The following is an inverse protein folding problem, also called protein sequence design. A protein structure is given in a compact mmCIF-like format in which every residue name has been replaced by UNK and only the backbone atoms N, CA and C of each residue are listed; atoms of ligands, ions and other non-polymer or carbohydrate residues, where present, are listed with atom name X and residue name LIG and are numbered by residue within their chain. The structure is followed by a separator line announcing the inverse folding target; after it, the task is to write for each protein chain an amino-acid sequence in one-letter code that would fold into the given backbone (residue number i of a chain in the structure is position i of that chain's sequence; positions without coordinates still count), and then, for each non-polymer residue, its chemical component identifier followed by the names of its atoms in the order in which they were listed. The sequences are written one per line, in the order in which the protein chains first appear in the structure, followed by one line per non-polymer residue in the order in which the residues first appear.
data_IF_871530902268
#
_entry.id   IF_871530902268
#
_cell.length_a   1.000
_cell.length_b   1.000
_cell.length_c   1.000
_cell.angle_alpha   90.00
_cell.angle_beta   90.00
_cell.angle_gamma   90.00
#
_symmetry.space_group_name_H-M   'P 1'
#
loop_
_entity.id
_entity.type
_entity.pdbx_description
1 polymer ?
#
# COMPACT_ATOMS: atom_id res chain seq x y z
N UNK A 1 -31.83 -13.08 -55.64
CA UNK A 1 -30.60 -13.49 -55.33
C UNK A 1 -29.85 -13.27 -54.13
N UNK A 2 -30.07 -13.50 -53.08
CA UNK A 2 -29.57 -13.72 -52.07
C UNK A 2 -29.79 -14.22 -50.93
N UNK A 3 -29.37 -15.91 -50.48
CA UNK A 3 -29.53 -16.59 -49.14
C UNK A 3 -28.75 -16.19 -48.52
N UNK A 4 -29.74 -15.94 -47.16
CA UNK A 4 -29.97 -15.63 -45.82
C UNK A 4 -30.18 -17.41 -45.12
N UNK A 5 -29.20 -18.05 -45.50
CA UNK A 5 -29.64 -19.24 -44.28
C UNK A 5 -29.58 -19.08 -42.77
N UNK A 6 -30.77 -19.37 -41.83
CA UNK A 6 -30.93 -19.49 -40.63
C UNK A 6 -30.56 -20.49 -40.34
N UNK A 7 -29.21 -21.03 -39.62
CA UNK A 7 -28.63 -21.86 -38.89
C UNK A 7 -29.34 -21.51 -37.49
N UNK A 8 -30.18 -22.95 -37.42
CA UNK A 8 -30.72 -23.28 -35.96
C UNK A 8 -29.35 -23.74 -35.03
N UNK A 9 -29.88 -23.11 -33.83
CA UNK A 9 -28.22 -23.25 -32.72
C UNK A 9 -29.71 -23.86 -31.61
N UNK A 10 -29.13 -25.71 -32.15
CA UNK A 10 -29.77 -26.28 -30.91
C UNK A 10 -28.96 -26.58 -29.42
N UNK A 11 -30.34 -26.04 -28.47
CA UNK A 11 -29.64 -26.38 -27.39
C UNK A 11 -29.63 -27.49 -26.35
N UNK A 12 -28.19 -27.92 -27.00
CA UNK A 12 -27.89 -29.17 -26.00
C UNK A 12 -27.32 -28.46 -24.35
N UNK A 13 -28.26 -29.14 -23.93
CA UNK A 13 -27.95 -29.25 -21.98
C UNK A 13 -27.30 -29.98 -22.43
N UNK A 14 -25.75 -29.89 -21.50
CA UNK A 14 -24.66 -30.91 -21.35
C UNK A 14 -24.58 -30.44 -20.18
N UNK A 15 -24.17 -31.44 -19.07
CA UNK A 15 -24.30 -31.83 -17.45
C UNK A 15 -23.22 -31.84 -17.31
N UNK A 16 -22.64 -30.85 -16.10
CA UNK A 16 -21.27 -30.83 -15.72
C UNK A 16 -21.15 -32.06 -15.22
N UNK A 17 -20.23 -32.64 -15.70
CA UNK A 17 -19.27 -33.61 -15.29
C UNK A 17 -18.69 -33.57 -13.98
N UNK A 18 -18.90 -34.10 -12.61
CA UNK A 18 -18.52 -34.13 -11.85
C UNK A 18 -16.87 -34.86 -12.15
N UNK A 19 -15.82 -34.20 -12.60
CA UNK A 19 -14.30 -34.69 -12.60
C UNK A 19 -14.51 -35.01 -11.01
N UNK A 20 -14.33 -36.77 -10.49
CA UNK A 20 -14.00 -36.99 -9.45
C UNK A 20 -12.33 -37.50 -9.74
N UNK A 21 -11.77 -36.41 -9.53
CA UNK A 21 -10.00 -36.72 -9.37
C UNK A 21 -10.14 -37.88 -8.49
N UNK A 22 -8.70 -38.75 -9.25
CA UNK A 22 -8.04 -39.62 -8.87
C UNK A 22 -7.28 -39.07 -7.36
N UNK A 23 -8.10 -39.78 -6.14
CA UNK A 23 -7.12 -39.51 -4.48
C UNK A 23 -5.45 -39.32 -4.73
N UNK A 24 -5.20 -40.19 -5.44
CA UNK A 24 -3.52 -40.38 -5.67
C UNK A 24 -3.22 -39.30 -6.39
N UNK A 25 -4.06 -38.47 -7.17
CA UNK A 25 -2.71 -37.35 -8.37
C UNK A 25 -2.89 -36.03 -7.24
N UNK A 26 -3.86 -35.91 -5.67
CA UNK A 26 -3.59 -34.79 -5.34
C UNK A 26 -2.73 -34.19 -5.04
N UNK A 27 -2.07 -32.99 -5.23
CA UNK A 27 -0.90 -32.35 -5.29
C UNK A 27 -0.14 -31.64 -3.24
N UNK A 28 0.59 -31.95 -3.24
CA UNK A 28 1.38 -31.59 -1.95
C UNK A 28 1.81 -30.30 -1.42
N UNK A 29 1.27 -29.41 -0.78
CA UNK A 29 1.54 -28.48 -0.59
C UNK A 29 3.43 -28.14 -0.36
N UNK A 30 4.44 -29.22 -0.15
CA UNK A 30 5.31 -29.07 0.00
C UNK A 30 6.17 -29.10 -1.79
N UNK A 31 5.10 -29.92 -2.60
CA UNK A 31 5.51 -29.71 -3.60
C UNK A 31 5.59 -28.72 -5.07
N UNK A 32 4.46 -27.43 -4.66
CA UNK A 32 4.49 -26.30 -4.89
C UNK A 32 5.43 -24.89 -4.35
N UNK A 33 5.56 -24.03 -5.49
CA UNK A 33 6.24 -22.67 -4.60
C UNK A 33 5.69 -21.51 -5.52
N UNK A 34 5.63 -20.23 -5.11
CA UNK A 34 4.87 -19.00 -5.64
C UNK A 34 6.30 -18.17 -6.38
N UNK A 35 5.67 -18.28 -7.50
CA UNK A 35 6.36 -16.71 -8.50
C UNK A 35 5.95 -15.93 -8.16
N UNK A 36 6.65 -15.06 -7.53
CA UNK A 36 6.35 -13.62 -7.02
C UNK A 36 5.74 -12.77 -8.73
N UNK A 37 5.12 -11.81 -8.29
CA UNK A 37 4.70 -11.02 -9.74
C UNK A 37 5.45 -10.03 -9.32
N UNK A 38 6.99 -9.96 -10.30
CA UNK A 38 8.12 -9.02 -9.97
C UNK A 38 7.67 -7.79 -11.22
N UNK A 39 6.95 -7.85 -12.09
CA UNK A 39 6.77 -7.18 -13.57
C UNK A 39 5.73 -5.94 -13.02
N UNK A 40 5.08 -5.76 -12.11
CA UNK A 40 4.42 -4.69 -11.61
C UNK A 40 5.34 -3.58 -10.22
N UNK A 41 5.96 -3.02 -10.61
CA UNK A 41 7.28 -2.64 -9.50
C UNK A 41 6.72 -1.82 -8.65
N UNK A 42 5.26 -1.10 -9.32
CA UNK A 42 5.15 0.30 -8.33
C UNK A 42 4.19 -0.20 -6.89
N UNK A 43 4.03 -1.74 -6.75
CA UNK A 43 2.72 -1.84 -5.79
C UNK A 43 3.36 -2.75 -5.26
N UNK A 44 3.88 -2.63 -3.84
CA UNK A 44 4.47 -3.03 -2.35
C UNK A 44 3.67 -4.47 -2.21
N UNK A 45 2.60 -4.65 -2.36
CA UNK A 45 1.46 -5.62 -2.52
C UNK A 45 2.06 -7.04 -3.50
N UNK A 46 2.49 -6.49 -4.31
CA UNK A 46 3.00 -7.19 -5.75
C UNK A 46 4.33 -8.45 -4.92
N UNK A 47 4.93 -8.00 -4.20
CA UNK A 47 5.88 -8.56 -3.24
C UNK A 47 5.53 -9.96 -2.42
N UNK A 48 3.98 -9.90 -1.87
CA UNK A 48 3.38 -10.80 -1.57
C UNK A 48 2.65 -11.75 -2.04
N UNK A 49 2.15 -11.70 -3.66
CA UNK A 49 1.53 -12.05 -4.37
C UNK A 49 2.01 -12.85 -5.42
N UNK A 50 1.48 -14.15 -5.60
CA UNK A 50 1.99 -14.85 -7.26
C UNK A 50 1.25 -15.96 -7.80
N UNK A 51 1.90 -16.24 -8.87
CA UNK A 51 1.34 -17.38 -9.23
C UNK A 51 1.76 -19.00 -8.67
N UNK A 52 0.84 -19.69 -8.36
CA UNK A 52 1.35 -21.12 -7.98
C UNK A 52 2.02 -21.60 -8.66
N UNK A 53 3.36 -22.18 -9.01
CA UNK A 53 4.04 -23.55 -9.16
C UNK A 53 4.29 -24.45 -8.98
N UNK A 54 4.32 -25.81 -9.50
CA UNK A 54 5.03 -26.55 -8.92
C UNK A 54 6.75 -26.55 -9.46
N UNK A 55 7.04 -27.66 -7.83
CA UNK A 55 8.78 -26.82 -8.02
C UNK A 55 9.28 -28.22 -9.34
N UNK A 56 10.62 -27.98 -9.94
CA UNK A 56 10.80 -28.45 -11.27
C UNK A 56 11.26 -29.98 -10.61
N UNK A 57 11.09 -30.51 -9.55
CA UNK A 57 11.45 -31.82 -9.10
C UNK A 57 10.34 -33.08 -9.42
N UNK A 58 8.80 -32.21 -9.69
CA UNK A 58 7.86 -33.29 -9.93
C UNK A 58 7.29 -33.36 -11.32
N UNK A 59 7.43 -34.56 -11.44
CA UNK A 59 7.10 -34.98 -12.83
C UNK A 59 6.01 -34.43 -13.53
N UNK A 60 5.91 -34.47 -14.59
CA UNK A 60 4.82 -33.69 -15.45
C UNK A 60 3.57 -34.95 -15.63
N UNK A 61 3.45 -35.76 -15.07
CA UNK A 61 2.00 -35.91 -14.32
C UNK A 61 1.00 -34.92 -14.68
N UNK A 62 -0.30 -35.27 -15.52
CA UNK A 62 -0.93 -34.32 -15.56
C UNK A 62 -1.84 -33.54 -14.17
N UNK A 63 -0.75 -33.22 -13.44
CA UNK A 63 -1.41 -32.48 -12.25
C UNK A 63 -2.01 -30.98 -12.42
N UNK A 64 -3.40 -30.68 -12.41
CA UNK A 64 -4.20 -29.53 -12.36
C UNK A 64 -3.61 -28.70 -11.31
N UNK A 65 -3.23 -27.68 -11.47
CA UNK A 65 -3.09 -26.61 -10.53
C UNK A 65 -4.49 -25.96 -10.20
N UNK A 66 -5.11 -26.26 -9.30
CA UNK A 66 -6.58 -25.56 -8.56
C UNK A 66 -6.42 -23.84 -8.85
N UNK A 67 -5.30 -23.26 -8.76
CA UNK A 67 -4.82 -21.84 -8.35
C UNK A 67 -4.41 -21.57 -9.70
N UNK A 68 -4.23 -21.38 -10.95
CA UNK A 68 -3.79 -21.32 -12.36
C UNK A 68 -3.99 -20.00 -12.89
N UNK A 69 -5.67 -20.08 -12.90
CA UNK A 69 -6.33 -18.34 -13.14
C UNK A 69 -6.40 -17.41 -11.54
N UNK A 70 -5.56 -17.18 -10.55
CA UNK A 70 -5.71 -16.94 -9.67
C UNK A 70 -4.51 -16.63 -8.54
N UNK A 71 -3.87 -15.24 -8.52
CA UNK A 71 -2.99 -14.87 -7.67
C UNK A 71 -3.35 -15.03 -6.08
N UNK A 72 -1.99 -15.89 -5.52
CA UNK A 72 -1.79 -16.65 -4.37
C UNK A 72 -1.38 -15.85 -3.03
N UNK A 73 -1.78 -15.70 -2.11
CA UNK A 73 -1.14 -15.12 -1.17
C UNK A 73 0.27 -15.88 -0.73
N UNK A 74 1.72 -15.03 -0.78
CA UNK A 74 2.90 -15.95 -0.43
C UNK A 74 2.79 -16.36 1.25
N UNK A 75 2.10 -15.17 2.17
CA UNK A 75 2.13 -15.54 3.66
C UNK A 75 1.01 -16.22 4.20
N UNK A 76 0.19 -16.73 3.54
CA UNK A 76 -0.74 -17.55 3.22
C UNK A 76 -0.38 -18.64 3.39
N UNK A 77 -0.08 -18.69 2.19
CA UNK A 77 0.70 -20.53 2.07
C UNK A 77 2.12 -20.78 2.96
N UNK A 78 3.12 -19.88 3.47
CA UNK A 78 3.82 -20.04 4.19
C UNK A 78 3.76 -20.81 5.58
N UNK A 79 2.49 -19.53 6.56
CA UNK A 79 1.96 -20.41 7.31
C UNK A 79 1.25 -21.80 7.18
N UNK A 80 0.90 -21.94 6.08
CA UNK A 80 0.02 -23.31 5.88
C UNK A 80 1.50 -24.18 5.96
N UNK A 81 2.50 -23.93 5.07
CA UNK A 81 3.22 -24.72 5.26
C UNK A 81 4.21 -25.08 6.41
N UNK A 82 3.94 -23.88 7.43
CA UNK A 82 4.86 -24.25 8.51
C UNK A 82 3.73 -25.37 9.65
N UNK A 83 2.56 -25.35 9.40
CA UNK A 83 1.60 -25.67 10.27
C UNK A 83 1.54 -27.64 9.63
N UNK A 84 1.89 -27.50 8.42
CA UNK A 84 2.02 -28.62 8.01
C UNK A 84 2.66 -29.28 6.78
N UNK A 85 3.77 -29.62 7.05
CA UNK A 85 5.20 -29.64 6.43
C UNK A 85 5.00 -30.29 5.48
N UNK A 86 4.94 -31.72 5.04
CA UNK A 86 4.68 -32.96 4.90
C UNK A 86 3.38 -33.86 3.83
N UNK A 87 2.21 -33.56 4.84
CA UNK A 87 0.84 -34.48 4.58
C UNK A 87 -0.06 -33.56 3.90
N UNK A 88 -0.26 -32.21 4.22
CA UNK A 88 -1.43 -31.68 3.18
C UNK A 88 -1.77 -31.64 1.96
N UNK A 89 -2.74 -32.07 1.39
CA UNK A 89 -3.14 -31.57 -0.06
C UNK A 89 -3.38 -30.16 -0.49
N UNK A 90 -3.00 -29.41 -1.06
CA UNK A 90 -3.46 -28.48 -1.77
C UNK A 90 -4.86 -28.14 -1.89
N UNK A 91 -5.58 -28.67 -1.87
CA UNK A 91 -7.07 -28.73 -1.99
C UNK A 91 -7.81 -28.38 -1.02
N UNK A 92 -6.62 -28.73 0.24
CA UNK A 92 -7.33 -28.49 1.86
C UNK A 92 -6.80 -27.07 2.54
N UNK A 93 -5.57 -26.72 1.84
CA UNK A 93 -5.42 -25.80 2.24
C UNK A 93 -6.19 -24.34 2.39
N UNK A 94 -6.21 -23.91 3.10
CA UNK A 94 -7.03 -22.53 3.53
C UNK A 94 -6.31 -21.00 2.70
N UNK A 95 -5.27 -21.50 2.72
CA UNK A 95 -3.94 -20.31 1.50
C UNK A 95 -5.62 -19.24 0.44
N UNK A 96 -4.99 -17.84 0.60
CA UNK A 96 -6.11 -16.94 0.52
C UNK A 96 -5.62 -16.56 -1.14
N UNK A 97 -6.52 -16.82 -1.95
CA UNK A 97 -6.36 -16.52 -3.49
C UNK A 97 -7.32 -15.63 -4.15
N UNK A 98 -6.68 -14.84 -5.07
CA UNK A 98 -7.98 -13.77 -5.53
C UNK A 98 -7.58 -13.97 -6.98
N UNK A 99 -8.99 -13.64 -7.70
CA UNK A 99 -9.09 -13.62 -9.32
C UNK A 99 -7.89 -12.63 -9.88
N UNK A 100 -7.38 -13.28 -10.95
CA UNK A 100 -6.38 -12.04 -11.55
C UNK A 100 -6.90 -10.90 -11.92
N UNK A 101 -8.36 -10.52 -12.05
CA UNK A 101 -8.86 -9.05 -12.08
C UNK A 101 -8.85 -8.16 -11.07
N UNK A 102 -8.50 -9.04 -9.62
CA UNK A 102 -8.80 -8.23 -8.50
C UNK A 102 -8.10 -6.90 -8.49
N UNK A 103 -8.52 -5.90 -7.66
CA UNK A 103 -8.12 -4.63 -7.59
C UNK A 103 -6.88 -4.75 -6.35
N UNK A 104 -5.76 -3.94 -6.15
CA UNK A 104 -4.64 -3.87 -5.54
C UNK A 104 -5.12 -3.22 -4.33
N UNK A 105 -6.38 -2.28 -3.89
CA UNK A 105 -7.08 -1.98 -2.66
C UNK A 105 -7.08 -3.62 -2.00
N UNK A 106 -8.07 -4.50 -2.53
CA UNK A 106 -8.43 -5.35 -1.99
C UNK A 106 -7.16 -6.79 -1.06
N UNK A 107 -6.26 -6.47 -2.07
CA UNK A 107 -4.97 -7.39 -2.25
C UNK A 107 -4.10 -6.63 -0.66
N UNK A 108 -4.61 -5.45 -0.44
CA UNK A 108 -3.48 -4.53 0.69
C UNK A 108 -4.09 -4.71 1.74
N UNK A 109 -5.71 -4.85 1.51
CA UNK A 109 -6.54 -5.02 2.69
C UNK A 109 -6.01 -6.38 3.42
N UNK A 110 -6.67 -7.66 2.27
CA UNK A 110 -5.41 -8.59 2.72
C UNK A 110 -4.69 -8.80 3.51
N UNK A 111 -3.41 -8.01 2.99
CA UNK A 111 -2.11 -7.81 4.03
C UNK A 111 -2.23 -7.59 5.13
N UNK A 112 -2.80 -6.58 5.68
CA UNK A 112 -3.11 -5.83 6.90
C UNK A 112 -3.61 -6.66 7.85
N UNK A 113 -4.28 -7.90 7.77
CA UNK A 113 -4.92 -8.90 8.37
C UNK A 113 -3.31 -9.65 9.03
N UNK A 114 -2.38 -10.19 8.01
CA UNK A 114 -1.21 -10.46 8.02
C UNK A 114 0.18 -9.59 9.35
N UNK A 115 -0.83 -8.29 9.60
CA UNK A 115 0.19 -6.92 9.72
C UNK A 115 0.79 -6.48 8.87
N UNK A 116 1.06 -6.99 7.37
CA UNK A 116 1.98 -6.57 6.66
C UNK A 116 1.14 -5.37 6.04
N UNK A 117 1.07 -4.37 6.45
CA UNK A 117 1.02 -2.75 6.23
C UNK A 117 1.81 -2.23 5.72
N UNK A 118 1.58 -1.56 4.08
CA UNK A 118 2.55 -0.55 3.75
C UNK A 118 2.95 0.19 4.60
N UNK A 119 4.17 -0.35 5.36
CA UNK A 119 5.44 0.18 5.46
C UNK A 119 5.73 1.19 4.85
N UNK A 120 5.37 2.03 4.29
CA UNK A 120 5.82 2.99 3.09
C UNK A 120 7.32 2.80 3.73
N UNK A 121 8.31 2.42 3.51
CA UNK A 121 9.55 2.86 4.15
C UNK A 121 9.73 3.81 4.00
N UNK A 122 9.73 4.32 5.54
CA UNK A 122 10.05 5.88 6.43
C UNK A 122 11.63 5.60 5.22
N UNK A 123 11.86 6.05 4.21
CA UNK A 123 12.95 6.42 3.67
C UNK A 123 12.85 7.85 4.31
N UNK A 124 14.39 7.25 5.30
CA UNK A 124 14.69 9.04 6.13
C UNK A 124 14.86 10.23 5.52
N UNK A 125 14.54 9.90 3.62
CA UNK A 125 14.68 11.27 2.92
C UNK A 125 13.43 11.35 2.22
N UNK A 126 12.21 10.32 2.81
CA UNK A 126 10.63 11.23 2.30
C UNK A 126 9.87 11.22 3.58
N UNK A 127 10.39 11.65 4.49
CA UNK A 127 9.61 12.99 5.09
C UNK A 127 9.12 13.57 4.49
N UNK A 128 8.02 13.62 3.63
CA UNK A 128 7.20 14.98 2.79
C UNK A 128 7.39 15.62 4.05
N UNK A 129 7.52 17.03 3.03
CA UNK A 129 6.61 18.30 3.88
C UNK A 129 5.22 18.01 5.14
N UNK A 130 4.49 17.24 4.26
CA UNK A 130 3.31 16.52 5.09
C UNK A 130 3.79 16.10 6.27
N UNK A 131 4.57 15.57 6.25
CA UNK A 131 5.07 14.45 7.64
C UNK A 131 5.48 15.63 8.71
N UNK A 132 6.11 16.84 8.64
CA UNK A 132 6.41 17.95 9.38
C UNK A 132 5.51 18.39 9.86
N UNK A 133 4.47 18.82 8.62
CA UNK A 133 2.98 19.67 9.00
C UNK A 133 1.91 18.83 9.87
N UNK A 134 2.15 17.31 9.03
CA UNK A 134 1.19 16.17 9.89
C UNK A 134 1.46 15.37 11.51
N UNK A 135 2.53 15.10 11.89
CA UNK A 135 2.65 14.47 12.67
C UNK A 135 2.06 15.03 14.33
N UNK A 136 1.72 16.33 14.54
CA UNK A 136 1.07 15.99 15.86
C UNK A 136 -0.10 17.27 15.66
N UNK A 137 -1.29 17.75 14.54
CA UNK A 137 -1.80 18.65 14.30
C UNK A 137 -3.13 18.15 13.48
N UNK A 138 -3.84 17.19 14.26
CA UNK A 138 -5.13 17.92 14.12
C UNK A 138 -5.88 18.86 15.59
N UNK A 139 -5.16 19.74 15.92
CA UNK A 139 -6.09 20.42 16.37
C UNK A 139 -6.47 21.37 16.15
N UNK A 140 -7.79 20.87 16.73
CA UNK A 140 -9.08 21.11 16.67
C UNK A 140 -8.90 22.48 17.85
N UNK A 141 -8.38 23.52 17.57
CA UNK A 141 -8.23 24.38 17.75
C UNK A 141 -8.72 25.89 17.11
N UNK A 142 -8.84 27.15 18.01
CA UNK A 142 -8.80 28.75 17.53
C UNK A 142 -8.16 28.87 16.31
N UNK A 143 -8.71 29.46 15.24
CA UNK A 143 -7.37 29.80 13.99
C UNK A 143 -5.88 30.57 14.66
N UNK A 144 -5.97 31.21 15.78
CA UNK A 144 -4.55 31.72 16.61
C UNK A 144 -3.99 30.33 17.30
N UNK A 145 -4.46 29.08 17.08
CA UNK A 145 -3.08 27.87 17.04
C UNK A 145 -3.11 26.95 16.26
N UNK A 146 -3.39 27.51 15.49
CA UNK A 146 -3.27 27.36 13.69
C UNK A 146 -2.08 28.08 13.03
N UNK A 147 -2.47 29.27 13.26
CA UNK A 147 -1.28 30.32 12.60
C UNK A 147 -0.13 30.01 13.68
N UNK A 148 -0.10 30.14 15.17
CA UNK A 148 1.09 29.92 15.96
C UNK A 148 1.41 28.57 15.37
N UNK A 149 1.07 27.37 14.72
CA UNK A 149 1.41 26.08 14.22
C UNK A 149 2.67 26.42 12.89
N UNK A 150 2.00 27.44 11.57
CA UNK A 150 2.38 27.66 10.94
C UNK A 150 3.76 28.25 11.45
N UNK A 151 3.89 29.66 12.47
CA UNK A 151 4.94 30.43 12.41
C UNK A 151 5.84 29.24 13.38
N UNK A 152 5.45 28.88 13.88
CA UNK A 152 6.37 27.95 14.41
C UNK A 152 7.45 27.23 13.68
N UNK A 153 6.50 25.95 13.17
CA UNK A 153 6.58 25.14 11.62
C UNK A 153 8.03 25.68 10.74
N UNK A 154 7.66 27.16 10.45
CA UNK A 154 8.57 27.63 9.55
C UNK A 154 9.63 28.52 10.11
N UNK A 155 9.54 28.55 11.17
CA UNK A 155 10.81 29.03 11.96
C UNK A 155 11.47 28.28 12.07
N UNK A 156 11.08 26.71 12.75
CA UNK A 156 12.32 25.61 12.63
C UNK A 156 12.66 25.13 11.41
N UNK A 157 12.01 25.22 10.14
CA UNK A 157 12.68 25.29 8.82
C UNK A 157 13.94 26.00 8.74
N UNK A 158 13.69 28.03 8.81
CA UNK A 158 14.38 28.34 8.57
C UNK A 158 15.37 28.13 9.45
N UNK A 159 15.46 28.03 10.56
CA UNK A 159 16.35 27.81 11.54
C UNK A 159 17.40 26.33 11.44
N UNK A 160 16.62 25.23 11.16
CA UNK A 160 17.30 24.06 10.95
C UNK A 160 18.10 23.97 9.52
N UNK A 161 17.29 25.09 8.60
CA UNK A 161 18.18 24.45 7.13
C UNK A 161 18.71 25.80 6.51
N UNK A 162 19.06 26.80 7.75
CA UNK A 162 19.66 28.08 8.17
C UNK A 162 19.01 29.31 6.79
N UNK A 163 18.02 29.23 6.35
CA UNK A 163 17.34 29.56 5.18
C UNK A 163 16.99 30.99 5.94
N UNK A 164 16.91 31.99 5.02
CA UNK A 164 16.76 33.75 5.78
C UNK A 164 15.10 33.58 5.86
N UNK A 165 14.71 34.27 6.80
CA UNK A 165 13.03 34.55 7.00
C UNK A 165 12.42 35.16 5.72
N UNK A 166 13.36 35.98 5.31
CA UNK A 166 12.62 36.64 4.03
C UNK A 166 12.20 35.17 2.80
N UNK A 167 11.92 33.98 2.66
CA UNK A 167 11.60 33.22 1.94
C UNK A 167 10.15 32.84 2.57
N UNK A 168 9.11 33.35 3.95
CA UNK A 168 8.14 33.19 4.15
C UNK A 168 7.18 34.23 3.28
N UNK A 169 8.10 35.66 2.69
CA UNK A 169 7.45 36.45 1.62
C UNK A 169 7.59 36.17 0.35
N UNK A 170 8.26 35.26 -0.24
CA UNK A 170 7.96 34.37 -1.12
C UNK A 170 6.88 34.23 -2.37
N UNK A 171 6.26 34.44 -3.28
CA UNK A 171 5.23 33.78 -3.98
C UNK A 171 5.18 32.68 -3.91
N UNK A 172 6.00 31.47 -4.23
CA UNK A 172 6.44 30.33 -5.01
C UNK A 172 6.14 29.35 -3.44
N UNK A 173 6.49 29.93 -1.99
CA UNK A 173 5.98 29.67 -0.82
C UNK A 173 4.75 29.16 -0.65
N UNK A 174 4.03 30.70 -0.89
CA UNK A 174 2.72 30.78 -0.38
C UNK A 174 1.87 30.18 -1.33
N UNK A 175 2.33 29.76 -2.78
CA UNK A 175 1.55 28.87 -4.02
C UNK A 175 1.71 27.43 -3.40
N UNK A 176 3.09 27.36 -3.15
CA UNK A 176 2.91 25.90 -2.42
C UNK A 176 2.11 25.62 -0.97
N UNK A 177 2.47 26.20 -0.23
CA UNK A 177 1.70 26.28 1.35
C UNK A 177 0.17 26.08 0.80
N UNK A 178 -0.68 26.91 -0.13
CA UNK A 178 -1.74 26.53 -0.45
C UNK A 178 -2.09 25.70 -1.63
N UNK A 179 -1.39 25.14 -2.20
CA UNK A 179 -1.43 24.06 -3.26
C UNK A 179 -1.61 22.66 -2.15
N UNK A 180 -1.29 23.24 -1.05
CA UNK A 180 -1.08 21.62 -0.03
C UNK A 180 -2.04 21.65 0.93
N UNK A 181 -2.92 22.77 0.93
CA UNK A 181 -4.12 23.52 1.65
C UNK A 181 -3.51 23.66 3.69
N UNK A 182 -2.58 24.13 3.02
CA UNK A 182 -2.02 24.74 4.42
C UNK A 182 -2.41 25.49 5.01
N UNK A 183 -3.02 26.74 3.91
CA UNK A 183 -3.31 27.85 4.32
C UNK A 183 -4.40 28.08 3.52
N UNK A 184 -5.52 28.61 3.51
CA UNK A 184 -6.37 28.76 2.39
C UNK A 184 -6.66 29.58 1.86
N UNK A 185 -6.51 30.80 2.00
CA UNK A 185 -5.64 32.61 1.65
C UNK A 185 -4.60 33.23 2.03
N UNK A 186 -3.45 33.51 1.18
CA UNK A 186 -2.44 34.55 1.23
C UNK A 186 -2.46 35.30 2.46
N UNK A 187 -3.24 35.62 2.29
CA UNK A 187 -3.20 36.67 4.21
C UNK A 187 -3.31 35.53 5.77
N UNK A 188 -3.53 34.26 5.06
CA UNK A 188 -2.91 33.39 6.21
C UNK A 188 -1.62 33.07 6.61
N UNK A 189 -0.51 33.42 5.77
CA UNK A 189 0.48 33.12 5.42
C UNK A 189 1.43 34.53 6.53
N UNK A 190 2.00 33.57 7.60
CA UNK A 190 2.24 34.96 8.62
C UNK A 190 3.50 35.40 8.03
N UNK A 191 3.52 37.19 8.07
CA UNK A 191 4.58 37.75 8.28
C UNK A 191 5.74 37.66 8.78
N UNK A 192 6.89 38.17 7.84
CA UNK A 192 8.35 38.50 8.38
C UNK A 192 8.53 38.63 9.96
N UNK A 193 7.58 39.32 10.30
CA UNK A 193 7.93 40.24 11.57
C UNK A 193 7.66 39.57 13.03
N UNK A 194 6.01 38.35 12.40
CA UNK A 194 5.58 37.86 13.16
C UNK A 194 6.65 36.49 13.37
N UNK A 195 7.22 35.85 12.30
CA UNK A 195 8.43 34.66 12.83
C UNK A 195 9.83 35.50 13.25
N UNK A 196 9.92 36.51 12.98
CA UNK A 196 11.62 37.00 13.98
C UNK A 196 10.90 37.04 15.58
N UNK A 197 9.46 37.67 15.63
CA UNK A 197 9.06 38.11 16.92
C UNK A 197 9.26 36.62 17.87
N UNK A 198 8.38 35.60 17.23
CA UNK A 198 8.24 34.50 17.67
C UNK A 198 9.19 33.58 18.26
N UNK A 199 10.48 33.70 17.11
CA UNK A 199 11.83 33.20 17.65
C UNK A 199 12.19 32.35 19.02
N UNK A 200 11.90 33.69 20.24
CA UNK A 200 12.66 33.52 21.15
C UNK A 200 11.38 33.11 22.00
N UNK A 201 10.30 32.97 22.00
CA UNK A 201 9.18 31.73 22.50
C UNK A 201 9.18 30.71 21.80
N UNK A 202 9.73 29.93 20.50
CA UNK A 202 9.92 28.77 19.90
C UNK A 202 11.55 28.32 20.67
N UNK A 203 12.38 28.99 20.42
CA UNK A 203 13.34 28.81 21.26
C UNK A 203 13.09 28.05 23.13
N UNK A 204 12.42 29.28 23.73
CA UNK A 204 12.28 28.44 24.97
C UNK A 204 11.25 27.28 24.64
N UNK A 205 10.34 27.15 24.28
CA UNK A 205 9.22 25.97 23.89
C UNK A 205 10.36 24.55 23.75
N UNK A 206 11.08 25.05 22.46
CA UNK A 206 12.16 23.38 22.92
C UNK A 206 12.95 23.16 23.77
N UNK A 207 13.54 24.34 24.32
CA UNK A 207 14.64 23.86 25.24
C UNK A 207 13.82 23.58 26.36
N UNK A 208 12.41 23.62 26.60
CA UNK A 208 11.64 23.10 27.64
C UNK A 208 11.46 21.66 27.22
N UNK A 209 10.86 21.43 25.60
CA UNK A 209 10.60 20.26 25.44
C UNK A 209 11.95 18.73 25.35
N UNK A 210 12.97 19.43 25.18
CA UNK A 210 13.96 18.80 25.43
C UNK A 210 14.19 18.49 26.80
N UNK A 211 13.75 18.45 27.62
CA UNK A 211 13.89 18.37 29.39
C UNK A 211 13.28 17.42 30.34
N UNK A 212 11.90 17.11 29.19
CA UNK A 212 10.90 16.41 29.71
C UNK A 212 11.31 14.37 28.57
#
# INVERSE_FOLDING_TARGET
MNKRKKSTVTTTSSKLAKNIGDPNNDLKLSECEILLVNQLKDSFVWMFFGDLVLKSNVSNGAKSNPFADKYVCNRCFQIELERSPTSKLLKDCSTKSYAKSVSTGNLASHLQSHGITQHKPLNETMRTLDTFFNTNRRVGGTATKKKFALIRDLVLLCCKDLFRFNLVSGEGLTDFVMKYNIIVSPEDMPCRVSIARSLNEIYRYMKTASRM
#
